data_IF_509427168101
#
_entry.id   IF_509427168101
#
_cell.length_a   1.000
_cell.length_b   1.000
_cell.length_c   1.000
_cell.angle_alpha   90.00
_cell.angle_beta   90.00
_cell.angle_gamma   90.00
#
_symmetry.space_group_name_H-M   'P 1'
#
loop_
_entity.id
_entity.type
_entity.pdbx_description
1 polymer ?
#
# COMPACT_ATOMS: atom_id res chain seq x y z
N UNK A 1 2.92 -10.19 -7.40
CA UNK A 1 4.09 -11.22 -7.17
C UNK A 1 3.54 -12.47 -6.12
N UNK A 2 3.87 -13.99 -6.97
CA UNK A 2 3.38 -14.64 -6.23
C UNK A 2 3.81 -15.31 -5.18
N UNK A 3 2.87 -15.62 -4.51
CA UNK A 3 3.32 -16.19 -2.67
C UNK A 3 4.73 -17.56 -3.03
N UNK A 4 5.51 -17.65 -2.74
CA UNK A 4 6.53 -18.08 -2.37
C UNK A 4 6.48 -19.65 -1.95
N UNK A 5 6.57 -20.47 -2.66
CA UNK A 5 5.71 -22.13 -2.17
C UNK A 5 5.73 -22.24 -0.90
N UNK A 6 4.78 -23.06 -0.07
CA UNK A 6 4.54 -23.96 1.41
C UNK A 6 6.03 -24.81 1.35
N UNK A 7 6.77 -24.70 0.49
CA UNK A 7 7.54 -25.93 0.92
C UNK A 7 9.21 -25.36 2.02
N UNK A 8 9.34 -23.84 1.88
CA UNK A 8 10.50 -23.36 2.58
C UNK A 8 10.04 -23.42 3.97
N UNK A 9 8.25 -23.37 3.95
CA UNK A 9 7.96 -23.55 5.39
C UNK A 9 7.92 -25.08 6.52
N UNK A 10 7.82 -25.87 5.88
CA UNK A 10 8.40 -27.26 6.03
C UNK A 10 9.53 -27.85 6.20
N UNK A 11 10.91 -26.40 5.76
CA UNK A 11 11.84 -27.29 5.61
C UNK A 11 12.83 -26.83 7.44
N UNK A 12 11.84 -25.66 7.64
CA UNK A 12 12.31 -25.25 8.91
C UNK A 12 12.03 -25.67 10.31
N UNK A 13 10.59 -26.60 10.74
CA UNK A 13 9.91 -27.31 11.51
C UNK A 13 10.68 -28.65 11.54
N UNK A 14 11.28 -29.81 10.71
CA UNK A 14 11.58 -30.67 10.98
C UNK A 14 13.11 -30.71 11.23
N UNK A 15 13.98 -29.57 11.67
CA UNK A 15 15.40 -29.29 11.90
C UNK A 15 14.97 -29.12 13.95
N UNK A 16 13.73 -27.95 13.77
CA UNK A 16 13.42 -28.19 15.36
C UNK A 16 13.29 -29.23 16.07
N UNK A 17 12.15 -29.91 15.43
CA UNK A 17 11.52 -31.26 15.98
C UNK A 17 12.57 -32.18 16.16
N UNK A 18 13.62 -32.14 15.32
CA UNK A 18 14.80 -32.85 15.63
C UNK A 18 15.43 -32.76 17.27
N UNK A 19 15.63 -31.59 16.97
CA UNK A 19 16.24 -30.80 17.68
C UNK A 19 15.54 -30.96 18.92
N UNK A 20 14.36 -30.98 19.87
CA UNK A 20 13.31 -31.04 20.65
C UNK A 20 13.41 -32.33 21.05
N UNK A 21 13.36 -33.78 20.06
CA UNK A 21 13.45 -34.71 20.20
C UNK A 21 14.70 -35.38 21.18
N UNK A 22 15.91 -34.60 20.49
CA UNK A 22 17.36 -35.45 20.89
C UNK A 22 17.52 -34.86 22.56
N UNK A 23 17.12 -33.29 22.62
CA UNK A 23 16.91 -32.87 24.09
C UNK A 23 16.24 -33.99 25.38
N UNK A 24 14.71 -33.91 24.39
CA UNK A 24 13.75 -34.82 25.17
C UNK A 24 14.21 -36.30 25.75
N UNK A 25 15.70 -36.82 24.56
CA UNK A 25 15.80 -38.02 24.84
C UNK A 25 17.16 -37.86 25.68
N UNK A 26 17.95 -37.15 25.19
CA UNK A 26 19.43 -36.50 25.63
C UNK A 26 19.27 -36.26 27.70
N UNK A 27 17.78 -35.51 27.54
CA UNK A 27 17.68 -35.24 29.60
C UNK A 27 16.96 -36.58 29.97
N UNK A 28 16.17 -37.29 29.47
CA UNK A 28 15.88 -38.78 30.15
C UNK A 28 17.11 -39.78 30.01
N UNK A 29 18.45 -39.82 29.03
CA UNK A 29 19.29 -40.64 29.01
C UNK A 29 20.02 -40.52 30.66
N UNK A 30 20.23 -38.70 30.55
CA UNK A 30 21.31 -38.50 31.74
C UNK A 30 20.10 -38.57 32.76
N UNK A 31 18.78 -38.40 33.28
CA UNK A 31 18.24 -38.81 33.94
C UNK A 31 18.23 -40.71 34.92
N UNK A 32 18.64 -41.25 33.79
CA UNK A 32 18.79 -42.53 33.87
C UNK A 32 20.20 -43.27 34.44
N UNK A 33 21.21 -42.42 34.33
CA UNK A 33 22.35 -42.54 34.88
C UNK A 33 22.54 -43.29 35.93
N UNK A 34 21.97 -43.09 37.37
CA UNK A 34 22.11 -43.43 38.43
C UNK A 34 21.89 -44.85 38.67
N UNK A 35 20.54 -45.47 37.63
CA UNK A 35 19.58 -46.75 37.59
C UNK A 35 20.30 -47.78 36.80
N UNK A 36 21.53 -46.81 35.48
CA UNK A 36 22.05 -47.89 34.73
C UNK A 36 22.60 -48.90 35.01
N UNK A 37 22.24 -50.36 34.82
CA UNK A 37 22.59 -51.67 35.13
C UNK A 37 21.32 -52.95 35.20
N UNK A 38 20.31 -52.08 35.24
CA UNK A 38 18.88 -53.06 35.20
C UNK A 38 18.51 -53.35 34.02
N UNK A 39 18.91 -54.05 33.45
CA UNK A 39 18.12 -54.06 32.03
C UNK A 39 17.08 -54.25 31.79
N UNK A 40 15.94 -54.64 32.67
CA UNK A 40 14.27 -54.10 32.81
C UNK A 40 14.31 -53.52 32.71
N UNK A 41 15.33 -51.93 33.27
CA UNK A 41 14.74 -50.29 33.34
C UNK A 41 15.09 -49.63 32.38
N UNK A 42 15.95 -50.17 31.85
CA UNK A 42 17.09 -49.76 30.41
C UNK A 42 15.85 -50.16 28.91
N UNK A 43 15.27 -51.24 29.04
CA UNK A 43 14.32 -51.69 27.78
C UNK A 43 13.11 -50.69 28.39
N UNK A 44 12.52 -50.93 29.35
CA UNK A 44 11.29 -50.22 29.87
C UNK A 44 11.28 -48.46 29.20
N UNK A 45 12.50 -47.92 29.46
CA UNK A 45 12.81 -46.52 28.94
C UNK A 45 13.14 -46.50 27.60
N UNK A 46 13.57 -47.41 26.81
CA UNK A 46 13.95 -47.33 25.51
C UNK A 46 12.74 -47.61 24.48
N UNK A 47 11.99 -48.75 25.34
CA UNK A 47 10.32 -48.53 24.30
C UNK A 47 9.92 -47.45 24.65
N UNK A 48 9.59 -46.90 25.86
CA UNK A 48 8.51 -45.60 26.21
C UNK A 48 9.37 -44.70 25.27
N UNK A 49 10.88 -44.40 25.00
CA UNK A 49 11.01 -43.09 24.42
C UNK A 49 10.84 -43.35 23.08
N UNK A 50 11.20 -44.83 22.31
CA UNK A 50 10.58 -44.67 21.05
C UNK A 50 9.22 -45.00 20.61
N UNK A 51 8.18 -45.38 21.50
CA UNK A 51 6.67 -45.22 21.22
C UNK A 51 6.35 -43.98 21.21
N UNK A 52 7.04 -42.62 22.49
CA UNK A 52 6.17 -41.38 21.99
C UNK A 52 6.93 -41.43 20.69
N UNK A 53 8.22 -41.08 20.59
CA UNK A 53 8.48 -40.87 19.15
C UNK A 53 7.84 -41.25 18.04
N UNK A 54 7.42 -42.30 18.21
CA UNK A 54 6.29 -43.23 17.35
C UNK A 54 5.14 -42.53 16.77
N UNK A 55 4.96 -42.36 18.10
CA UNK A 55 3.21 -41.37 18.41
C UNK A 55 3.30 -39.99 17.87
N UNK A 56 4.69 -39.55 17.86
CA UNK A 56 4.41 -38.06 17.18
C UNK A 56 4.06 -37.47 15.78
N UNK A 57 4.42 -39.29 15.40
CA UNK A 57 4.11 -38.96 13.36
C UNK A 57 2.50 -38.79 13.31
N UNK A 58 1.78 -39.50 14.17
CA UNK A 58 0.24 -39.44 13.97
C UNK A 58 -0.40 -38.25 14.29
N UNK A 59 -0.11 -37.54 15.59
CA UNK A 59 0.19 -36.23 16.12
C UNK A 59 0.77 -35.39 15.21
N UNK A 60 1.59 -34.84 14.65
CA UNK A 60 2.12 -33.82 13.37
C UNK A 60 1.02 -34.38 12.13
N UNK A 61 0.36 -35.05 12.03
CA UNK A 61 -0.44 -35.45 10.85
C UNK A 61 -2.15 -34.74 10.63
N UNK A 62 -2.59 -35.00 12.56
CA UNK A 62 -3.43 -34.34 13.47
C UNK A 62 -3.25 -32.71 13.20
N UNK A 63 -2.20 -32.64 13.88
CA UNK A 63 -1.96 -30.94 13.70
C UNK A 63 -1.68 -30.57 12.40
N UNK A 64 -1.49 -31.07 11.02
CA UNK A 64 -1.50 -30.65 10.54
C UNK A 64 -2.39 -30.43 9.22
N UNK A 65 -3.44 -31.12 9.37
CA UNK A 65 -4.45 -31.23 9.44
C UNK A 65 -5.07 -30.10 9.75
N UNK A 66 -5.51 -29.36 11.42
CA UNK A 66 -6.10 -28.96 11.59
C UNK A 66 -5.37 -27.57 11.43
N UNK A 67 -4.11 -27.24 11.19
CA UNK A 67 -3.59 -26.11 10.97
C UNK A 67 -3.90 -25.36 9.44
N UNK A 68 -4.09 -26.67 8.46
CA UNK A 68 -4.59 -26.03 7.11
C UNK A 68 -6.15 -26.28 7.09
N UNK A 69 -7.02 -26.52 7.64
CA UNK A 69 -8.42 -26.39 8.35
C UNK A 69 -8.68 -25.14 8.65
N UNK A 70 -7.48 -23.99 9.30
CA UNK A 70 -7.61 -23.34 10.03
C UNK A 70 -8.82 -23.33 11.69
N UNK A 71 -9.02 -24.67 11.78
CA UNK A 71 -9.45 -25.10 13.06
C UNK A 71 -9.10 -23.74 14.45
N UNK A 72 -10.05 -23.62 14.77
CA UNK A 72 -9.95 -22.81 16.06
C UNK A 72 -9.01 -23.32 16.99
N UNK A 73 -8.18 -22.88 17.37
CA UNK A 73 -6.68 -23.17 18.42
C UNK A 73 -7.45 -23.74 19.39
N UNK A 74 -8.34 -23.70 20.62
CA UNK A 74 -9.08 -23.99 21.46
C UNK A 74 -9.71 -25.75 21.05
N UNK A 75 -10.27 -25.67 19.78
CA UNK A 75 -10.64 -26.90 19.66
C UNK A 75 -9.34 -28.22 18.73
N UNK A 76 -8.65 -27.72 18.33
CA UNK A 76 -7.57 -28.16 17.95
C UNK A 76 -6.70 -29.15 19.10
N UNK A 77 -6.72 -27.63 20.22
CA UNK A 77 -5.41 -28.46 21.49
C UNK A 77 -6.60 -29.63 21.83
N UNK A 78 -8.02 -29.51 22.26
CA UNK A 78 -8.88 -30.68 23.35
C UNK A 78 -9.07 -31.46 21.98
N UNK A 79 -8.95 -31.35 20.63
CA UNK A 79 -8.87 -33.11 19.86
C UNK A 79 -7.58 -33.86 20.25
N UNK A 80 -6.52 -32.91 20.09
CA UNK A 80 -5.29 -33.86 20.09
C UNK A 80 -4.94 -33.68 21.56
N UNK A 81 -5.51 -33.21 22.85
CA UNK A 81 -5.46 -34.14 24.16
C UNK A 81 -6.13 -35.23 24.40
N UNK A 82 -7.34 -35.33 23.37
CA UNK A 82 -8.06 -37.01 23.89
C UNK A 82 -7.48 -37.83 22.87
N UNK A 83 -6.85 -37.43 22.21
CA UNK A 83 -6.17 -38.23 20.86
C UNK A 83 -5.00 -38.49 21.52
N UNK A 84 -4.26 -37.88 22.12
CA UNK A 84 -3.12 -37.92 22.97
C UNK A 84 -2.82 -39.63 24.04
N UNK A 85 -3.98 -39.39 24.63
CA UNK A 85 -4.21 -40.46 25.86
C UNK A 85 -3.90 -41.65 25.33
N UNK A 86 -4.90 -42.09 24.36
CA UNK A 86 -4.59 -43.03 23.88
C UNK A 86 -3.14 -43.48 23.40
N UNK A 87 -2.80 -42.63 22.52
CA UNK A 87 -1.39 -42.93 22.17
C UNK A 87 -0.31 -43.28 23.10
N UNK A 88 -0.37 -42.22 24.43
CA UNK A 88 0.39 -41.98 25.40
C UNK A 88 0.50 -43.77 26.42
N UNK A 89 -0.92 -44.13 26.15
CA UNK A 89 -1.42 -45.76 26.68
C UNK A 89 -0.50 -46.89 26.56
N UNK A 90 -0.85 -46.57 24.70
CA UNK A 90 -0.02 -47.74 23.80
C UNK A 90 1.25 -47.63 24.22
N UNK A 91 1.82 -46.19 24.45
CA UNK A 91 3.07 -46.57 24.82
C UNK A 91 4.29 -46.84 26.00
N UNK A 92 3.56 -46.75 27.36
CA UNK A 92 3.45 -47.10 28.46
C UNK A 92 3.27 -48.77 28.54
N UNK A 93 2.07 -49.47 27.78
CA UNK A 93 2.22 -50.79 27.47
C UNK A 93 3.31 -51.46 26.93
N UNK A 94 3.79 -50.58 25.62
CA UNK A 94 4.92 -51.45 24.84
C UNK A 94 6.33 -51.64 25.96
N UNK A 95 6.27 -50.12 26.40
CA UNK A 95 7.46 -49.89 27.20
C UNK A 95 7.46 -51.22 28.81
N UNK A 96 5.97 -51.51 29.28
CA UNK A 96 6.07 -52.79 30.20
C UNK A 96 6.26 -54.00 29.89
N UNK A 97 5.40 -53.93 28.51
CA UNK A 97 6.03 -55.46 27.69
C UNK A 97 7.32 -55.75 27.56
N UNK A 98 8.36 -54.77 26.89
CA UNK A 98 9.68 -54.34 27.25
C UNK A 98 10.51 -55.36 28.22
N UNK A 99 9.81 -54.06 29.48
CA UNK A 99 10.18 -54.37 31.11
C UNK A 99 10.47 -56.30 31.41
N UNK A 100 8.63 -57.05 30.88
CA UNK A 100 8.91 -57.71 31.27
C UNK A 100 9.74 -59.02 30.48
N UNK A 101 9.63 -59.03 28.91
CA UNK A 101 10.95 -59.79 28.22
C UNK A 101 12.26 -59.56 28.94
N UNK A 102 12.60 -58.32 29.31
CA UNK A 102 13.94 -58.70 29.39
C UNK A 102 14.42 -58.95 30.83
N UNK A 103 13.23 -59.01 31.88
CA UNK A 103 13.17 -59.25 33.56
C UNK A 103 13.12 -60.63 33.78
N UNK A 104 14.44 -61.06 34.57
CA UNK A 104 14.54 -62.20 35.02
C UNK A 104 14.03 -62.78 35.94
N UNK A 105 12.74 -61.91 36.79
CA UNK A 105 11.90 -62.50 37.24
C UNK A 105 10.67 -61.67 37.03
N UNK A 106 9.63 -62.46 36.29
CA UNK A 106 8.47 -61.94 35.83
C UNK A 106 7.01 -62.01 36.37
N UNK A 107 7.46 -60.94 36.94
CA UNK A 107 5.58 -60.36 37.45
C UNK A 107 4.70 -60.67 37.21
N UNK A 108 3.61 -60.52 37.47
CA UNK A 108 2.10 -60.62 36.60
C UNK A 108 1.72 -59.16 36.30
N UNK A 109 1.62 -59.49 34.66
CA UNK A 109 1.19 -57.74 34.25
C UNK A 109 -0.28 -57.56 34.80
N UNK A 110 -0.19 -55.74 35.33
CA UNK A 110 -0.93 -55.08 35.91
C UNK A 110 -1.31 -54.12 35.14
N UNK A 111 -2.43 -54.20 34.67
CA UNK A 111 -2.68 -52.70 33.71
C UNK A 111 -2.83 -51.47 34.86
N UNK A 112 -2.81 -51.31 36.30
CA UNK A 112 -2.63 -50.51 37.24
C UNK A 112 -1.53 -49.60 36.86
N UNK A 113 -0.19 -50.34 36.25
CA UNK A 113 1.13 -49.77 36.21
C UNK A 113 0.94 -48.86 34.77
N UNK A 114 0.18 -49.74 33.66
CA UNK A 114 0.64 -49.05 32.53
C UNK A 114 -0.31 -47.71 33.01
N UNK A 115 -1.75 -47.81 33.14
CA UNK A 115 -2.40 -46.81 33.57
C UNK A 115 -1.58 -45.14 34.84
N UNK A 116 -0.83 -46.07 35.83
CA UNK A 116 0.06 -44.96 36.49
C UNK A 116 1.29 -44.16 35.57
N UNK A 117 1.73 -44.98 34.61
CA UNK A 117 2.66 -44.35 33.95
C UNK A 117 2.18 -43.58 31.98
N UNK A 118 1.02 -43.94 32.35
CA UNK A 118 0.70 -43.54 31.01
C UNK A 118 0.47 -41.99 31.08
N UNK A 119 0.43 -41.02 31.98
CA UNK A 119 0.29 -39.65 32.17
C UNK A 119 1.61 -39.21 31.42
N UNK A 120 2.92 -39.54 31.64
CA UNK A 120 4.45 -39.25 31.74
C UNK A 120 4.19 -38.94 29.54
N UNK A 121 3.96 -40.06 29.42
CA UNK A 121 3.93 -40.24 27.37
C UNK A 121 2.54 -39.06 27.39
N UNK A 122 1.60 -39.12 27.78
CA UNK A 122 0.67 -38.02 27.63
C UNK A 122 1.20 -36.95 27.77
N UNK A 123 1.73 -36.42 28.91
CA UNK A 123 2.28 -34.76 29.05
C UNK A 123 3.57 -35.05 27.92
N UNK A 124 3.87 -35.80 27.53
CA UNK A 124 5.27 -35.54 26.61
C UNK A 124 4.57 -35.31 25.33
N UNK A 125 3.38 -35.77 24.74
CA UNK A 125 2.79 -35.66 23.32
C UNK A 125 2.18 -34.38 23.34
N UNK A 126 1.77 -33.72 24.17
CA UNK A 126 0.76 -32.79 24.87
C UNK A 126 1.97 -31.46 24.77
N UNK A 127 3.39 -31.66 25.34
CA UNK A 127 4.12 -30.54 25.07
C UNK A 127 4.65 -30.46 23.62
N UNK A 128 4.86 -31.65 23.15
CA UNK A 128 4.94 -31.66 21.64
C UNK A 128 4.40 -31.02 20.78
N UNK A 129 2.81 -30.95 21.09
CA UNK A 129 1.75 -30.35 20.33
C UNK A 129 1.98 -28.83 20.57
N UNK A 130 2.44 -28.56 22.03
CA UNK A 130 2.13 -27.08 22.28
C UNK A 130 3.62 -26.56 21.40
N UNK A 131 4.50 -27.00 21.48
CA UNK A 131 5.93 -26.86 20.62
C UNK A 131 5.53 -26.75 19.05
N UNK A 132 4.77 -27.41 18.58
CA UNK A 132 4.12 -27.98 16.83
C UNK A 132 3.73 -26.10 16.81
N UNK A 133 2.14 -26.14 17.82
CA UNK A 133 1.40 -24.59 17.49
C UNK A 133 2.37 -23.57 18.02
N UNK A 134 2.85 -23.54 18.91
CA UNK A 134 3.80 -22.44 18.94
C UNK A 134 4.71 -21.85 17.95
N UNK A 135 5.35 -22.82 17.33
CA UNK A 135 6.35 -22.62 16.24
C UNK A 135 5.56 -22.37 15.19
N UNK A 136 4.45 -22.71 15.10
CA UNK A 136 3.59 -22.42 13.88
C UNK A 136 3.13 -20.89 13.92
N UNK A 137 2.23 -20.78 14.83
CA UNK A 137 1.84 -19.66 15.28
C UNK A 137 3.06 -18.27 14.96
N UNK A 138 3.54 -18.57 15.68
CA UNK A 138 5.52 -17.58 15.78
C UNK A 138 6.02 -17.61 14.09
N UNK A 139 5.90 -18.50 13.39
CA UNK A 139 6.16 -18.01 11.85
C UNK A 139 4.86 -17.42 11.06
N UNK A 140 4.08 -17.66 11.43
CA UNK A 140 2.48 -17.06 11.21
C UNK A 140 2.76 -15.59 11.01
N UNK A 141 2.96 -15.43 12.49
CA UNK A 141 2.56 -13.61 13.22
C UNK A 141 4.22 -12.96 12.46
N UNK A 142 5.50 -13.70 12.22
CA UNK A 142 6.56 -12.97 11.90
C UNK A 142 6.37 -13.05 10.03
N UNK A 143 5.69 -13.82 9.20
CA UNK A 143 5.23 -13.30 7.76
C UNK A 143 4.28 -12.14 7.38
N UNK A 144 3.16 -12.25 8.64
CA UNK A 144 2.53 -11.14 9.31
C UNK A 144 3.38 -9.67 9.29
N UNK A 145 3.94 -9.95 10.00
CA UNK A 145 4.83 -8.84 10.28
C UNK A 145 5.49 -8.06 8.84
N UNK A 146 6.52 -8.91 8.82
CA UNK A 146 6.67 -8.68 7.45
C UNK A 146 6.02 -7.74 6.17
N UNK A 147 4.81 -8.99 5.84
CA UNK A 147 3.74 -8.33 4.82
C UNK A 147 3.11 -6.75 4.99
N UNK A 148 3.33 -6.33 6.36
CA UNK A 148 2.79 -5.19 6.91
C UNK A 148 3.92 -4.14 6.78
N UNK A 149 5.01 -4.76 7.13
CA UNK A 149 6.10 -3.55 7.13
C UNK A 149 6.53 -3.08 5.28
N UNK A 150 6.27 -4.48 4.60
CA UNK A 150 6.69 -3.96 3.16
C UNK A 150 5.08 -3.72 2.26
N UNK A 151 3.99 -3.70 2.93
CA UNK A 151 2.75 -3.00 2.36
C UNK A 151 2.75 -1.13 2.92
N UNK A 152 3.41 -0.90 4.22
CA UNK A 152 3.71 0.31 4.24
C UNK A 152 5.02 0.95 3.64
N UNK A 153 6.04 -0.07 3.51
CA UNK A 153 7.23 0.91 2.54
C UNK A 153 6.85 1.34 1.10
N UNK A 154 5.43 0.31 0.70
CA UNK A 154 5.04 0.64 -0.59
C UNK A 154 3.87 2.23 -0.97
N UNK A 155 3.51 1.43 0.52
CA UNK A 155 2.38 3.14 0.72
C UNK A 155 3.68 4.25 0.46
N UNK A 156 4.61 4.55 1.52
CA UNK A 156 5.32 5.54 1.47
C UNK A 156 5.77 5.85 0.33
N UNK A 157 6.40 5.21 -0.36
CA UNK A 157 7.01 4.96 -1.68
C UNK A 157 6.00 5.89 -2.77
N UNK A 158 4.64 5.36 -2.86
CA UNK A 158 3.92 5.81 -3.32
C UNK A 158 3.86 7.34 -3.08
N UNK A 159 3.15 7.45 -1.47
CA UNK A 159 3.44 9.19 -1.32
C UNK A 159 4.26 9.80 -1.61
N UNK A 160 5.76 9.52 -2.05
CA UNK A 160 6.93 10.25 -2.35
C UNK A 160 6.91 9.89 -3.53
N UNK A 161 6.16 9.27 -4.31
CA UNK A 161 6.11 8.93 -5.89
C UNK A 161 4.81 10.59 -6.37
N UNK A 162 3.76 10.46 -5.36
CA UNK A 162 2.82 11.68 -5.78
C UNK A 162 3.00 12.93 -5.20
N UNK A 163 3.82 13.21 -4.26
CA UNK A 163 4.50 14.37 -3.89
C UNK A 163 5.58 14.55 -5.30
N UNK A 164 6.54 13.68 -5.60
CA UNK A 164 7.62 14.65 -6.68
C UNK A 164 6.93 14.67 -7.85
N UNK A 165 5.70 14.19 -7.89
CA UNK A 165 4.91 14.48 -9.01
C UNK A 165 4.04 15.68 -9.02
N UNK A 166 4.07 16.21 -8.20
CA UNK A 166 3.39 17.42 -7.87
C UNK A 166 4.44 18.51 -8.02
N UNK A 167 5.73 18.38 -7.87
CA UNK A 167 6.76 19.39 -7.79
C UNK A 167 7.26 19.43 -9.43
N UNK A 168 6.67 19.39 -10.43
CA UNK A 168 6.88 18.81 -12.07
C UNK A 168 8.28 19.55 -12.10
N UNK A 169 9.18 18.30 -11.95
CA UNK A 169 10.36 18.39 -12.09
C UNK A 169 10.98 18.93 -13.71
N UNK A 170 9.83 18.84 -14.67
CA UNK A 170 10.54 19.92 -16.14
C UNK A 170 10.63 20.91 -15.81
N UNK A 171 9.50 21.49 -15.41
CA UNK A 171 9.18 23.05 -14.91
C UNK A 171 10.48 23.35 -13.94
N UNK A 172 10.76 22.94 -13.26
CA UNK A 172 11.42 23.54 -11.87
C UNK A 172 12.97 23.65 -12.64
N UNK A 173 13.77 22.20 -13.63
CA UNK A 173 14.58 22.60 -14.38
C UNK A 173 14.64 24.21 -15.34
N UNK A 174 13.15 23.95 -16.26
CA UNK A 174 13.24 25.02 -17.02
C UNK A 174 13.48 26.10 -16.20
N UNK A 175 12.99 26.76 -15.53
CA UNK A 175 12.96 27.65 -14.48
C UNK A 175 14.11 28.10 -14.04
N UNK A 176 14.98 26.94 -13.50
CA UNK A 176 16.18 27.03 -12.87
C UNK A 176 17.34 27.73 -14.30
N UNK A 177 17.02 26.93 -15.55
CA UNK A 177 17.92 27.33 -16.65
C UNK A 177 17.92 28.89 -17.07
N UNK A 178 16.48 29.21 -17.13
CA UNK A 178 15.92 30.47 -17.39
C UNK A 178 16.50 31.71 -16.01
N UNK A 179 16.76 31.32 -15.21
CA UNK A 179 17.09 31.86 -14.09
C UNK A 179 18.62 32.22 -14.49
N UNK A 180 19.27 31.24 -14.78
CA UNK A 180 20.96 31.05 -15.29
C UNK A 180 21.14 31.95 -16.47
N UNK A 181 20.07 31.67 -17.51
CA UNK A 181 20.32 32.64 -18.25
C UNK A 181 19.99 34.01 -18.23
N UNK A 182 18.92 34.71 -17.40
CA UNK A 182 18.72 36.10 -16.95
C UNK A 182 20.50 36.41 -16.39
N UNK A 183 21.00 35.66 -15.44
CA UNK A 183 22.09 36.25 -15.08
C UNK A 183 23.21 36.31 -15.74
N UNK A 184 23.25 35.69 -16.76
CA UNK A 184 24.29 35.05 -17.90
C UNK A 184 24.31 36.56 -18.68
N UNK A 185 22.72 37.09 -18.71
CA UNK A 185 22.72 38.48 -20.00
C UNK A 185 22.44 39.83 -18.85
N UNK A 186 23.00 39.50 -18.01
CA UNK A 186 23.40 41.16 -17.31
C UNK A 186 22.19 41.41 -16.62
N UNK A 187 20.93 40.65 -16.52
CA UNK A 187 19.44 41.13 -15.90
C UNK A 187 19.02 40.48 -14.55
N UNK A 188 20.19 41.00 -13.43
CA UNK A 188 19.78 40.24 -12.43
C UNK A 188 18.16 40.62 -11.50
N UNK A 189 17.93 41.98 -11.93
CA UNK A 189 16.18 42.01 -11.36
C UNK A 189 15.37 41.04 -11.92
N UNK A 190 15.46 40.84 -13.01
CA UNK A 190 14.40 39.85 -13.65
C UNK A 190 15.12 38.18 -12.79
N UNK A 191 15.84 38.40 -12.86
CA UNK A 191 16.15 36.85 -12.14
C UNK A 191 15.98 36.63 -10.69
N UNK A 192 16.07 37.75 -9.91
CA UNK A 192 15.53 38.03 -8.51
C UNK A 192 14.20 37.83 -8.58
N UNK A 193 13.78 38.45 -9.44
CA UNK A 193 11.90 38.55 -9.09
C UNK A 193 11.53 37.11 -10.01
N UNK A 194 11.80 36.28 -10.98
CA UNK A 194 11.86 35.13 -11.21
C UNK A 194 12.13 33.76 -9.69
N UNK A 195 13.12 34.11 -8.77
CA UNK A 195 13.44 33.46 -8.00
C UNK A 195 12.31 33.99 -6.88
N UNK A 196 12.07 34.72 -6.73
CA UNK A 196 10.56 35.47 -5.68
C UNK A 196 9.24 34.51 -5.91
N UNK A 197 9.05 34.89 -7.60
CA UNK A 197 7.82 33.86 -7.31
C UNK A 197 8.09 32.50 -7.75
N UNK A 198 8.93 31.42 -8.02
CA UNK A 198 9.26 30.36 -7.43
C UNK A 198 9.08 29.79 -6.25
N UNK A 199 9.88 30.71 -5.50
CA UNK A 199 9.78 30.17 -4.14
C UNK A 199 8.38 30.25 -3.42
N UNK A 200 7.50 31.55 -3.89
CA UNK A 200 6.09 31.60 -3.71
C UNK A 200 5.39 30.22 -3.87
N UNK A 201 5.64 30.06 -5.29
CA UNK A 201 4.52 28.97 -5.92
C UNK A 201 5.07 27.74 -5.58
N UNK A 202 5.84 27.22 -5.08
CA UNK A 202 6.35 26.24 -4.23
C UNK A 202 5.47 26.05 -2.58
N UNK A 203 5.80 27.22 -2.17
CA UNK A 203 5.45 27.25 -0.69
C UNK A 203 3.42 27.11 -0.38
N UNK A 204 2.94 27.96 -1.49
CA UNK A 204 1.91 27.58 -2.43
C UNK A 204 1.63 26.45 -2.68
N UNK A 205 2.18 25.49 -3.16
CA UNK A 205 2.26 24.25 -3.48
C UNK A 205 2.13 23.32 -1.85
N UNK A 206 3.18 23.31 -1.57
CA UNK A 206 3.97 22.36 -0.99
C UNK A 206 2.92 22.49 1.00
N UNK A 207 2.98 23.79 1.26
CA UNK A 207 2.50 24.25 2.59
C UNK A 207 1.08 24.04 2.63
N UNK A 208 -0.08 23.88 1.86
CA UNK A 208 -1.30 23.76 1.70
C UNK A 208 -2.05 22.90 2.22
N UNK A 209 -2.72 23.02 3.56
CA UNK A 209 -4.06 22.08 3.88
C UNK A 209 -4.07 21.42 2.82
N UNK A 210 -4.72 20.23 3.40
CA UNK A 210 -5.49 19.06 2.83
C UNK A 210 -7.25 19.49 2.23
N UNK A 211 -7.20 20.43 1.61
CA UNK A 211 -8.13 21.17 1.39
C UNK A 211 -8.89 20.66 0.10
N UNK A 212 -9.67 20.19 -0.21
CA UNK A 212 -10.36 19.58 -1.32
C UNK A 212 -10.98 20.74 -2.14
N UNK A 213 -10.84 21.92 -1.59
CA UNK A 213 -11.79 23.37 -2.44
C UNK A 213 -11.16 24.26 -1.96
N UNK A 214 -10.74 25.24 -2.46
CA UNK A 214 -10.39 26.82 -2.47
C UNK A 214 -11.33 27.88 -2.76
N UNK A 215 -11.26 29.16 -2.78
CA UNK A 215 -12.06 29.75 -3.47
C UNK A 215 -11.06 30.54 -4.70
N UNK A 216 -12.10 30.53 -5.80
CA UNK A 216 -11.28 30.81 -7.21
C UNK A 216 -9.97 31.55 -7.11
N UNK A 217 -10.74 33.22 -6.43
CA UNK A 217 -9.11 33.75 -6.11
C UNK A 217 -7.67 33.11 -6.09
N UNK A 218 -8.23 32.19 -5.01
CA UNK A 218 -6.59 31.74 -4.47
C UNK A 218 -6.08 30.96 -5.80
N UNK A 219 -7.27 29.83 -6.66
CA UNK A 219 -6.73 28.89 -7.24
C UNK A 219 -6.10 30.03 -8.63
N UNK A 220 -6.55 31.08 -8.67
CA UNK A 220 -6.35 32.47 -10.21
C UNK A 220 -4.71 32.36 -9.69
N UNK A 221 -4.77 32.96 -8.39
CA UNK A 221 -3.41 33.61 -8.09
C UNK A 221 -2.64 32.65 -7.76
N UNK A 222 -2.30 31.44 -7.87
CA UNK A 222 -1.51 30.15 -8.17
C UNK A 222 -1.17 29.91 -9.56
N UNK A 223 -2.13 29.96 -10.21
CA UNK A 223 -2.09 29.90 -11.99
C UNK A 223 -1.02 31.11 -12.45
N UNK A 224 -1.55 32.20 -12.23
CA UNK A 224 -1.22 33.73 -12.40
C UNK A 224 0.69 33.79 -12.39
N UNK A 225 0.67 33.31 -10.90
CA UNK A 225 2.30 33.16 -10.72
C UNK A 225 2.60 32.38 -11.57
N UNK A 226 2.25 30.61 -11.87
CA UNK A 226 3.12 30.05 -12.62
C UNK A 226 2.74 30.86 -14.17
N UNK A 227 1.77 31.48 -14.59
CA UNK A 227 2.38 31.79 -15.77
C UNK A 227 2.80 33.02 -15.99
N UNK A 228 2.83 33.78 -14.74
CA UNK A 228 4.04 35.04 -14.83
C UNK A 228 5.85 34.42 -15.10
N UNK A 229 6.32 33.08 -14.32
CA UNK A 229 7.25 32.86 -14.28
C UNK A 229 7.51 32.29 -15.59
N UNK A 230 6.90 32.13 -16.44
CA UNK A 230 6.50 31.24 -17.87
C UNK A 230 6.78 32.26 -19.00
N UNK A 231 5.81 33.50 -18.58
CA UNK A 231 5.73 34.68 -18.95
C UNK A 231 7.74 35.15 -19.33
N UNK A 232 7.83 35.60 -18.23
CA UNK A 232 9.80 35.63 -18.10
C UNK A 232 10.44 34.74 -18.95
N UNK A 233 10.70 33.26 -19.14
CA UNK A 233 10.86 32.68 -19.61
C UNK A 233 10.55 32.46 -21.24
N UNK A 234 9.64 33.11 -21.73
CA UNK A 234 9.35 32.90 -23.43
C UNK A 234 9.53 34.46 -23.81
N UNK A 235 9.63 35.69 -22.63
CA UNK A 235 9.73 36.84 -23.15
C UNK A 235 8.41 37.31 -23.81
N UNK A 236 8.44 38.24 -25.08
CA UNK A 236 7.62 38.43 -26.35
C UNK A 236 6.69 37.53 -26.83
N UNK A 237 7.12 36.04 -26.42
CA UNK A 237 6.77 35.15 -26.96
C UNK A 237 5.17 34.49 -26.36
N UNK A 238 4.86 35.03 -25.21
CA UNK A 238 4.18 34.91 -24.35
C UNK A 238 3.11 35.91 -24.19
N UNK A 239 2.37 35.93 -24.53
CA UNK A 239 1.13 37.04 -24.35
C UNK A 239 -0.35 36.29 -23.48
N UNK A 240 -0.34 36.80 -22.38
CA UNK A 240 -1.41 36.14 -21.17
C UNK A 240 -2.84 36.98 -21.59
N UNK A 241 -3.94 36.34 -21.42
CA UNK A 241 -4.94 37.23 -21.12
C UNK A 241 -6.01 36.67 -20.36
N UNK A 242 -6.62 37.69 -19.81
CA UNK A 242 -7.38 36.97 -18.24
C UNK A 242 -8.89 38.32 -18.51
N UNK A 243 -9.72 36.76 -18.57
CA UNK A 243 -11.05 37.86 -18.62
C UNK A 243 -12.05 36.67 -17.64
N UNK A 244 -12.22 37.52 -16.22
CA UNK A 244 -12.80 36.64 -15.15
C UNK A 244 -13.92 37.83 -14.90
N UNK A 245 -15.11 37.14 -14.33
CA UNK A 245 -15.93 37.87 -13.54
C UNK A 245 -15.62 38.13 -12.13
N UNK A 246 -15.70 39.22 -11.52
CA UNK A 246 -15.27 39.86 -10.37
C UNK A 246 -16.30 38.98 -9.22
N UNK A 247 -17.62 38.87 -9.24
CA UNK A 247 -18.49 38.14 -8.79
C UNK A 247 -18.45 36.50 -8.33
N UNK A 248 -17.04 36.03 -9.08
CA UNK A 248 -16.67 34.32 -9.12
C UNK A 248 -15.92 33.91 -8.13
N UNK A 249 -14.85 35.20 -7.49
CA UNK A 249 -13.94 35.12 -6.41
C UNK A 249 -13.54 34.47 -5.69
N UNK A 250 -15.24 34.14 -4.43
CA UNK A 250 -15.23 33.86 -3.66
C UNK A 250 -15.96 32.18 -4.05
N UNK A 251 -16.10 31.38 -5.34
CA UNK A 251 -16.54 30.76 -5.65
C UNK A 251 -15.95 29.67 -5.18
N UNK A 252 -16.39 28.28 -4.61
CA UNK A 252 -15.39 27.36 -3.97
C UNK A 252 -14.82 26.14 -5.56
N UNK A 253 -13.72 26.34 -6.01
CA UNK A 253 -13.65 25.26 -7.32
C UNK A 253 -12.73 24.33 -6.58
N UNK A 254 -12.04 22.86 -7.33
CA UNK A 254 -11.06 22.01 -6.64
C UNK A 254 -9.70 22.48 -6.60
N UNK A 255 -9.07 22.62 -5.56
CA UNK A 255 -7.67 22.81 -5.85
C UNK A 255 -7.30 22.67 -6.81
N UNK A 256 -6.12 23.07 -7.84
CA UNK A 256 -5.27 22.61 -8.88
C UNK A 256 -5.95 22.22 -9.87
N UNK A 257 -7.41 22.98 -10.09
CA UNK A 257 -7.73 22.05 -11.26
C UNK A 257 -7.53 23.05 -12.38
N UNK A 258 -7.03 24.33 -12.52
CA UNK A 258 -6.39 25.71 -13.50
C UNK A 258 -5.44 24.75 -13.79
N UNK A 259 -4.06 24.79 -12.79
CA UNK A 259 -2.53 24.78 -13.15
C UNK A 259 -2.37 23.85 -14.31
N UNK A 260 -2.81 22.52 -14.14
CA UNK A 260 -2.63 21.18 -15.73
C UNK A 260 -3.20 21.98 -16.44
N UNK A 261 -4.11 22.76 -16.83
CA UNK A 261 -4.69 23.23 -18.12
C UNK A 261 -4.04 24.16 -18.75
N UNK A 262 -3.68 25.22 -17.77
CA UNK A 262 -2.56 26.68 -18.15
C UNK A 262 -1.08 25.84 -18.49
N UNK A 263 -0.43 24.68 -17.81
CA UNK A 263 0.24 23.92 -18.18
C UNK A 263 0.49 23.14 -19.71
N UNK A 264 -0.51 22.78 -19.69
CA UNK A 264 -0.71 21.87 -21.20
C UNK A 264 -0.94 23.08 -22.16
N UNK A 265 -1.47 24.10 -21.71
CA UNK A 265 -1.53 25.65 -23.49
C UNK A 265 0.14 25.99 -23.14
N UNK A 266 0.61 25.91 -22.07
CA UNK A 266 2.06 26.11 -22.41
C UNK A 266 3.27 25.07 -22.70
N UNK A 267 2.90 24.03 -22.44
CA UNK A 267 3.40 23.07 -23.12
C UNK A 267 3.21 22.65 -24.67
N UNK A 268 2.26 22.41 -24.94
CA UNK A 268 1.55 22.21 -26.42
C UNK A 268 1.47 23.07 -27.42
N UNK A 269 1.31 24.84 -26.56
CA UNK A 269 1.22 25.63 -27.90
C UNK A 269 2.25 26.30 -27.45
N UNK A 270 2.48 27.14 -26.66
CA UNK A 270 3.41 28.17 -26.75
C UNK A 270 5.35 27.51 -26.90
N UNK A 271 4.86 26.62 -25.69
CA UNK A 271 6.87 25.70 -26.18
C UNK A 271 6.78 25.48 -27.68
N UNK A 272 6.07 24.67 -28.61
CA UNK A 272 6.26 24.36 -30.14
C UNK A 272 6.13 25.83 -30.85
N UNK A 273 6.06 26.77 -30.31
CA UNK A 273 5.77 27.82 -31.66
C UNK A 273 6.59 28.39 -31.26
N UNK A 274 7.71 28.64 -32.37
CA UNK A 274 8.67 29.60 -32.56
C UNK A 274 8.52 31.43 -32.50
N UNK A 275 7.42 31.38 -33.11
CA UNK A 275 6.72 32.95 -33.12
C UNK A 275 5.53 33.37 -31.97
N UNK A 276 5.84 31.97 -30.76
CA UNK A 276 5.00 32.37 -29.42
C UNK A 276 3.68 32.61 -30.38
N UNK A 277 2.50 32.85 -29.15
CA UNK A 277 1.14 33.11 -29.37
C UNK A 277 0.82 33.33 -27.95
N UNK A 278 -0.51 33.23 -28.01
CA UNK A 278 -1.41 34.00 -26.55
C UNK A 278 -2.23 32.35 -25.86
N UNK A 279 -2.31 32.57 -24.45
CA UNK A 279 -3.02 32.52 -23.61
C UNK A 279 -3.99 32.71 -22.97
N UNK A 280 -5.66 32.79 -23.28
CA UNK A 280 -6.60 33.06 -22.67
C UNK A 280 -7.46 32.16 -21.94
N UNK A 281 -7.37 32.75 -20.16
CA UNK A 281 -8.25 32.41 -19.69
C UNK A 281 -9.36 33.21 -19.44
N UNK A 282 -10.92 32.32 -19.25
CA UNK A 282 -11.72 33.04 -18.88
C UNK A 282 -12.72 32.11 -18.18
N UNK A 283 -13.35 33.31 -17.06
CA UNK A 283 -13.91 32.60 -16.34
C UNK A 283 -15.42 33.47 -16.06
N UNK A 284 -16.43 32.83 -16.27
CA UNK A 284 -18.03 33.18 -16.24
C UNK A 284 -18.73 32.49 -15.65
N UNK A 285 -20.11 33.40 -15.14
CA UNK A 285 -21.16 32.72 -14.66
C UNK A 285 -21.86 32.02 -15.82
N UNK A 286 -22.15 30.95 -15.76
CA UNK A 286 -23.42 30.25 -16.78
C UNK A 286 -24.48 29.66 -15.91
N UNK A 287 -25.63 30.41 -15.54
CA UNK A 287 -26.84 29.93 -14.90
C UNK A 287 -25.96 29.85 -13.04
N UNK A 288 -26.40 28.59 -12.74
CA UNK A 288 -25.64 28.12 -11.32
C UNK A 288 -24.77 27.15 -11.49
N UNK A 289 -23.67 27.78 -12.64
CA UNK A 289 -22.37 27.15 -12.98
C UNK A 289 -21.74 27.97 -12.93
N UNK A 290 -20.21 27.79 -12.46
CA UNK A 290 -19.05 28.70 -13.11
C UNK A 290 -18.88 27.74 -14.11
N UNK A 291 -18.44 28.76 -15.43
CA UNK A 291 -17.84 27.76 -16.62
C UNK A 291 -16.40 28.18 -16.86
N UNK A 292 -15.26 27.72 -16.93
CA UNK A 292 -13.88 27.89 -17.10
C UNK A 292 -13.45 27.70 -18.97
N UNK A 293 -12.86 28.73 -19.32
CA UNK A 293 -12.60 28.66 -20.79
C UNK A 293 -11.21 29.10 -20.87
N UNK A 294 -10.38 28.30 -21.41
CA UNK A 294 -8.76 27.87 -21.48
C UNK A 294 -8.22 28.16 -22.99
N UNK A 295 -8.22 28.91 -23.69
CA UNK A 295 -7.85 28.95 -25.35
C UNK A 295 -6.06 29.42 -25.83
N UNK A 296 -5.59 28.26 -26.41
CA UNK A 296 -4.47 28.55 -26.90
C UNK A 296 -4.15 28.25 -28.88
N UNK A 297 -3.30 28.99 -29.17
CA UNK A 297 -2.84 28.76 -30.14
C UNK A 297 -2.01 27.60 -30.35
N UNK A 298 -2.36 26.66 -31.62
CA UNK A 298 -1.55 25.40 -31.66
C UNK A 298 -0.34 25.27 -32.00
N UNK A 299 0.06 24.20 -32.13
CA UNK A 299 1.76 24.30 -32.85
C UNK A 299 1.40 24.51 -34.56
N UNK A 300 2.31 25.11 -35.20
CA UNK A 300 2.13 25.29 -36.44
C UNK A 300 2.02 24.54 -37.63
N UNK A 301 2.84 22.82 -37.35
CA UNK A 301 2.71 22.08 -38.02
C UNK A 301 1.80 20.93 -38.37
N UNK A 302 1.35 21.16 -37.17
CA UNK A 302 0.21 19.88 -36.38
C UNK A 302 -1.75 20.27 -36.66
N UNK A 303 -2.10 20.94 -36.86
CA UNK A 303 -3.92 21.22 -36.80
C UNK A 303 -4.89 20.19 -37.17
N UNK A 304 -3.83 19.38 -38.35
CA UNK A 304 -4.79 18.06 -38.89
C UNK A 304 -3.91 17.13 -37.78
N UNK A 305 -3.25 16.95 -37.51
CA UNK A 305 -2.70 15.55 -36.91
C UNK A 305 -2.77 15.57 -35.47
N UNK A 306 -2.80 16.30 -35.12
CA UNK A 306 -3.36 16.50 -33.37
C UNK A 306 -4.77 16.86 -33.06
N UNK A 307 -5.41 17.13 -34.21
CA UNK A 307 -6.73 16.36 -33.67
C UNK A 307 -7.44 14.96 -33.84
N UNK A 308 -6.76 13.80 -34.27
CA UNK A 308 -6.58 12.86 -33.90
C UNK A 308 -5.93 12.22 -32.87
N UNK A 309 -4.97 12.78 -32.48
CA UNK A 309 -4.35 12.50 -31.17
C UNK A 309 -4.86 12.99 -29.72
N UNK A 310 -5.40 14.27 -29.64
CA UNK A 310 -5.51 15.26 -28.58
C UNK A 310 -7.19 15.41 -28.32
N UNK A 311 -7.84 14.42 -29.10
CA UNK A 311 -9.64 14.38 -28.78
C UNK A 311 -9.37 12.53 -28.23
N UNK A 312 -8.33 12.06 -28.32
CA UNK A 312 -8.26 10.68 -28.04
C UNK A 312 -7.08 10.22 -26.60
N UNK A 313 -6.50 10.86 -26.44
CA UNK A 313 -5.58 11.42 -25.56
C UNK A 313 -4.97 11.85 -25.11
N UNK A 314 -5.61 13.15 -24.37
CA UNK A 314 -6.03 14.41 -23.86
C UNK A 314 -4.64 13.93 -22.74
N UNK A 315 -3.43 15.01 -22.61
CA UNK A 315 -2.33 14.47 -21.77
C UNK A 315 -2.54 13.90 -20.43
N UNK A 316 -1.85 13.22 -20.09
CA UNK A 316 -2.34 12.60 -18.27
C UNK A 316 -2.83 13.69 -17.75
N UNK A 317 -2.17 14.95 -17.69
CA UNK A 317 -3.28 16.28 -16.82
C UNK A 317 -4.66 16.76 -16.81
N UNK A 318 -4.86 16.74 -18.39
CA UNK A 318 -6.35 16.48 -18.63
C UNK A 318 -6.85 15.32 -18.28
N UNK A 319 -6.38 14.21 -19.02
CA UNK A 319 -7.75 13.35 -18.26
C UNK A 319 -8.39 13.36 -16.31
N UNK A 320 -6.65 13.93 -15.80
CA UNK A 320 -6.40 13.43 -14.42
C UNK A 320 -7.76 14.37 -13.93
N UNK A 321 -7.79 15.94 -14.79
CA UNK A 321 -8.72 16.88 -14.45
C UNK A 321 -10.09 16.28 -14.64
N UNK A 322 -10.29 15.38 -15.85
CA UNK A 322 -11.46 15.16 -15.98
C UNK A 322 -12.46 14.07 -15.24
N UNK A 323 -11.48 13.12 -14.92
CA UNK A 323 -11.87 12.12 -13.84
C UNK A 323 -12.07 13.22 -11.79
N UNK A 324 -11.33 14.12 -11.95
CA UNK A 324 -11.79 14.37 -10.51
C UNK A 324 -12.40 15.21 -10.42
N UNK A 325 -13.28 16.00 -11.61
CA UNK A 325 -14.31 16.81 -11.83
C UNK A 325 -15.76 15.56 -11.77
N UNK A 326 -15.39 14.49 -12.67
CA UNK A 326 -16.44 13.14 -12.61
C UNK A 326 -16.69 12.88 -11.11
N UNK A 327 -15.43 12.46 -10.48
CA UNK A 327 -15.71 12.13 -8.75
C UNK A 327 -15.95 12.92 -7.95
N UNK A 328 -16.02 14.16 -8.63
CA UNK A 328 -16.57 15.17 -7.24
C UNK A 328 -17.65 16.21 -7.11
N UNK A 329 -18.73 15.95 -8.63
CA UNK A 329 -19.76 16.63 -8.93
C UNK A 329 -20.49 15.77 -10.05
N UNK A 330 -19.98 14.53 -10.71
CA UNK A 330 -20.71 13.30 -10.88
C UNK A 330 -21.20 13.90 -12.75
N UNK A 331 -22.62 13.74 -12.95
CA UNK A 331 -23.12 14.61 -13.92
C UNK A 331 -23.59 15.97 -14.42
N UNK A 332 -23.36 17.09 -12.61
CA UNK A 332 -23.31 17.72 -12.70
C UNK A 332 -21.99 18.87 -13.48
N UNK A 333 -21.34 18.19 -13.55
CA UNK A 333 -19.68 18.83 -14.36
C UNK A 333 -19.80 18.18 -15.57
N UNK A 334 -18.86 19.31 -16.65
CA UNK A 334 -18.72 18.90 -18.24
C UNK A 334 -17.28 19.47 -18.42
N UNK A 335 -16.85 18.73 -19.23
CA UNK A 335 -15.40 19.27 -20.31
C UNK A 335 -15.42 18.37 -21.09
N UNK A 336 -15.44 20.17 -22.11
CA UNK A 336 -15.50 19.37 -23.64
C UNK A 336 -13.89 19.96 -24.47
N UNK A 337 -13.12 19.74 -25.15
CA UNK A 337 -12.47 19.69 -25.55
C UNK A 337 -12.46 19.96 -27.21
N UNK A 338 -12.06 21.01 -27.76
CA UNK A 338 -12.47 21.07 -29.50
C UNK A 338 -11.10 22.52 -29.58
N UNK A 339 -11.11 22.34 -30.82
CA UNK A 339 -10.75 23.66 -32.20
C UNK A 339 -11.78 24.49 -32.54
N UNK A 340 -11.68 25.83 -32.03
CA UNK A 340 -12.37 26.79 -32.35
C UNK A 340 -12.39 26.22 -33.88
N UNK A 341 -13.24 27.77 -34.50
CA UNK A 341 -13.30 28.17 -35.93
C UNK A 341 -11.70 29.25 -36.31
N UNK A 342 -11.25 29.55 -35.31
CA UNK A 342 -9.97 30.11 -35.45
C UNK A 342 -8.82 29.38 -35.57
N UNK A 343 -8.69 27.67 -35.50
CA UNK A 343 -7.96 27.26 -35.60
C UNK A 343 -7.19 26.98 -33.90
N UNK A 344 -7.95 27.62 -32.97
CA UNK A 344 -6.98 27.47 -31.33
C UNK A 344 -7.64 26.39 -30.63
N UNK A 345 -6.64 25.84 -30.11
CA UNK A 345 -7.60 24.58 -29.16
C UNK A 345 -8.06 25.40 -27.64
N UNK A 346 -9.13 24.66 -27.67
CA UNK A 346 -9.42 25.12 -26.33
C UNK A 346 -10.15 24.45 -25.64
N UNK A 347 -10.26 24.29 -24.28
CA UNK A 347 -10.54 23.47 -23.46
C UNK A 347 -11.75 24.39 -22.45
N UNK A 348 -13.02 23.76 -22.04
CA UNK A 348 -13.66 24.68 -21.26
C UNK A 348 -14.23 23.02 -20.04
N UNK A 349 -14.87 23.62 -19.27
CA UNK A 349 -15.18 22.83 -18.13
C UNK A 349 -16.21 23.86 -17.46
N UNK A 350 -17.07 23.13 -16.84
CA UNK A 350 -18.01 23.85 -16.05
C UNK A 350 -19.01 22.95 -14.60
N UNK A 351 -18.77 23.26 -13.58
CA UNK A 351 -19.62 22.98 -12.43
C UNK A 351 -20.21 23.69 -11.54
N UNK A 352 -20.71 23.22 -11.04
CA UNK A 352 -22.23 23.72 -9.98
C UNK A 352 -21.30 24.74 -8.88
N UNK A 353 -22.15 26.41 -8.82
CA UNK A 353 -21.39 27.06 -7.69
C UNK A 353 -22.06 26.68 -6.21
N UNK A 354 -20.78 26.56 -5.86
CA UNK A 354 -20.84 26.56 -4.71
C UNK A 354 -20.56 27.02 -3.38
N UNK A 355 -20.92 27.69 -2.35
CA UNK A 355 -20.28 28.84 -1.49
C UNK A 355 -20.04 27.89 -0.18
N UNK A 356 -18.69 28.79 0.80
CA UNK A 356 -18.29 27.98 1.51
C UNK A 356 -19.61 27.85 2.92
N UNK A 357 -20.86 28.72 2.93
CA UNK A 357 -21.31 28.22 3.60
C UNK A 357 -22.46 26.73 3.47
N UNK A 358 -22.55 25.97 2.32
CA UNK A 358 -23.07 24.89 1.42
C UNK A 358 -22.32 23.66 2.11
N UNK A 359 -20.93 23.60 2.06
CA UNK A 359 -20.14 22.58 2.32
C UNK A 359 -20.34 21.90 3.46
N UNK A 360 -21.16 22.34 4.44
CA UNK A 360 -21.29 21.22 5.53
C UNK A 360 -22.59 19.98 5.42
N UNK A 361 -23.43 20.56 4.22
CA UNK A 361 -24.14 19.87 3.48
C UNK A 361 -24.08 18.41 3.15
N UNK A 362 -23.08 19.04 2.04
CA UNK A 362 -22.66 17.87 0.97
C UNK A 362 -21.23 16.75 1.68
N UNK A 363 -20.36 17.27 3.02
CA UNK A 363 -20.21 16.43 3.58
C UNK A 363 -20.77 15.23 4.07
N UNK A 364 -22.16 15.57 4.82
CA UNK A 364 -22.84 14.83 4.90
C UNK A 364 -23.47 13.58 3.50
N UNK A 365 -23.40 13.83 2.67
CA UNK A 365 -24.18 13.54 1.66
C UNK A 365 -23.20 11.73 1.28
N UNK A 366 -21.73 12.32 1.08
CA UNK A 366 -21.00 11.30 0.77
C UNK A 366 -19.98 10.16 1.35
N UNK A 367 -20.70 10.39 2.84
CA UNK A 367 -20.43 9.61 3.96
C UNK A 367 -21.48 8.75 4.83
N UNK A 368 -22.51 8.75 3.86
CA UNK A 368 -23.34 8.07 4.13
C UNK A 368 -23.89 6.53 3.67
N UNK A 369 -23.14 6.10 2.52
CA UNK A 369 -23.28 5.00 1.46
C UNK A 369 -21.51 3.83 2.04
N UNK A 370 -21.07 4.24 3.44
CA UNK A 370 -19.79 3.25 3.41
C UNK A 370 -20.07 2.94 5.19
N UNK A 371 -20.79 2.38 5.56
CA UNK A 371 -21.04 0.98 6.90
C UNK A 371 -21.58 0.02 6.57
#
# INVERSE_FOLDING_TARGET
MKPKPSHLRSLRFWPLQLIGWGLYIGINVLCSLPWWRRVDYDAFRGAFLLSSLLSSFPMYWLCHIFWQRRVRLRYAISICMLAAFPLGMLGSASAFQSALFFSKVRPPFHWVDVITATPAGWFALMSWVGFYFGIKHYLALEEKHRQLIETEIMAKEAQLRALRYQLQPHFLFNTMNAISTLVLNDQPHAATEMIGKLAHLLRSTLDAPELHHIPLCDELAVTEEYLAIEAIRFGDRLIVRWDVDEDLAEVLVPRLILQPLVENAVRHGIARRPRGGFILVKVYRKGEHIAVHIENEPPEESAAVLLDGLARTGGIGMRNVRQRLEQMYGEESTMHTSINARGNFEVTFSIPIVHNQEMNGYKLSLGADEV
#
